data_IF_344752493768
#
_entry.id   IF_344752493768
#
_cell.length_a   1.000
_cell.length_b   1.000
_cell.length_c   1.000
_cell.angle_alpha   90.00
_cell.angle_beta   90.00
_cell.angle_gamma   90.00
#
_symmetry.space_group_name_H-M   'P 1'
#
loop_
_entity.id
_entity.type
_entity.pdbx_description
1 polymer ?
#
# COMPACT_ATOMS: atom_id res chain seq x y z
N UNK A 1 -7.01 19.01 5.59
CA UNK A 1 -5.84 19.73 4.90
C UNK A 1 -6.87 21.12 4.04
N UNK A 2 -8.29 21.08 4.54
CA UNK A 2 -8.87 22.63 4.36
C UNK A 2 -8.65 23.77 5.36
N UNK A 3 -8.69 23.18 6.44
CA UNK A 3 -8.24 24.55 7.43
C UNK A 3 -6.66 24.85 7.32
N UNK A 4 -5.75 24.02 6.55
CA UNK A 4 -4.61 24.69 6.39
C UNK A 4 -4.53 25.63 5.05
N UNK A 5 -5.49 25.59 4.30
CA UNK A 5 -5.93 26.30 3.37
C UNK A 5 -5.86 27.02 3.07
N UNK A 6 -7.26 27.39 4.40
CA UNK A 6 -8.01 28.61 4.47
C UNK A 6 -6.82 29.56 5.58
N UNK A 7 -6.13 28.88 6.69
CA UNK A 7 -5.28 29.69 7.03
C UNK A 7 -3.91 28.86 7.81
N UNK A 8 -3.30 28.99 6.25
CA UNK A 8 -1.75 28.24 6.38
C UNK A 8 -0.68 29.37 7.40
N UNK A 9 -0.95 30.08 7.82
CA UNK A 9 -0.23 30.65 8.72
C UNK A 9 -0.27 30.28 10.69
N UNK A 10 -1.10 29.84 10.75
CA UNK A 10 -2.00 29.11 12.10
C UNK A 10 -2.42 28.23 11.83
N UNK A 11 -2.13 27.15 11.01
CA UNK A 11 -2.01 25.49 10.90
C UNK A 11 -0.78 24.94 9.93
N UNK A 12 -0.36 24.13 10.54
CA UNK A 12 0.55 23.28 10.13
C UNK A 12 -0.19 21.98 9.30
N UNK A 13 0.30 21.73 8.04
CA UNK A 13 -0.34 20.24 7.67
C UNK A 13 0.92 19.14 7.43
N UNK A 14 0.34 18.53 8.72
CA UNK A 14 1.58 17.26 9.04
C UNK A 14 0.99 15.94 8.18
N UNK A 15 1.59 16.22 6.66
CA UNK A 15 1.38 14.21 6.60
C UNK A 15 2.76 13.67 6.13
N UNK A 16 2.58 12.54 5.83
CA UNK A 16 3.69 11.69 5.94
C UNK A 16 3.54 10.63 4.63
N UNK A 17 2.94 10.96 3.32
CA UNK A 17 2.49 10.11 2.77
C UNK A 17 3.15 10.22 1.39
N UNK A 18 3.57 10.08 0.50
CA UNK A 18 4.39 10.32 -1.08
C UNK A 18 3.44 10.93 -2.13
N UNK A 19 2.20 11.85 -1.78
CA UNK A 19 1.29 12.38 -2.28
C UNK A 19 1.65 13.93 -2.32
N UNK A 20 0.65 14.82 -3.14
CA UNK A 20 1.16 15.75 -3.08
C UNK A 20 1.97 16.06 -4.19
N UNK A 21 1.76 17.95 -4.21
CA UNK A 21 2.99 18.55 -5.39
C UNK A 21 4.48 18.25 -4.77
N UNK A 22 5.36 18.19 -5.75
CA UNK A 22 6.44 18.33 -5.73
C UNK A 22 7.13 19.55 -4.78
N UNK A 23 8.25 19.43 -3.81
CA UNK A 23 8.77 18.34 -3.31
C UNK A 23 8.50 17.17 -2.61
N UNK A 24 7.56 17.18 -2.19
CA UNK A 24 6.85 16.21 -0.77
C UNK A 24 6.74 14.63 -1.05
N UNK A 25 6.39 13.66 -2.63
CA UNK A 25 6.85 12.70 -2.61
C UNK A 25 8.09 12.26 -2.90
N UNK A 26 9.00 12.85 -3.27
CA UNK A 26 10.06 12.50 -3.25
C UNK A 26 11.07 12.73 -2.04
N UNK A 27 10.60 13.66 -1.27
CA UNK A 27 11.57 14.03 -0.27
C UNK A 27 10.96 12.25 1.16
N UNK A 28 9.50 12.14 1.04
CA UNK A 28 8.68 11.22 1.87
C UNK A 28 9.29 9.98 1.49
N UNK A 29 9.76 9.58 0.19
CA UNK A 29 10.05 8.43 -0.64
C UNK A 29 11.39 8.11 -0.10
N UNK A 30 12.61 9.47 -0.08
CA UNK A 30 13.61 9.33 0.41
C UNK A 30 13.63 9.14 2.23
N UNK A 31 13.15 9.74 2.87
CA UNK A 31 12.86 9.25 4.37
C UNK A 31 12.66 8.07 4.34
N UNK A 32 11.81 7.37 3.72
CA UNK A 32 11.26 5.97 3.63
C UNK A 32 11.84 4.76 3.27
N UNK A 33 13.24 5.36 2.05
CA UNK A 33 14.07 4.77 1.51
C UNK A 33 15.09 3.79 2.79
N UNK A 34 15.41 3.82 3.36
CA UNK A 34 15.90 2.91 4.94
C UNK A 34 15.15 1.85 5.32
N UNK A 35 14.28 1.79 4.99
CA UNK A 35 13.33 0.42 4.71
C UNK A 35 13.58 -0.56 3.89
N UNK A 36 13.71 -0.13 2.60
CA UNK A 36 13.99 -0.87 1.47
C UNK A 36 15.76 -1.25 1.56
N UNK A 37 16.81 -0.50 1.91
CA UNK A 37 18.11 -0.44 1.82
C UNK A 37 18.53 -1.22 2.48
N UNK A 38 17.74 -1.41 4.07
CA UNK A 38 18.48 -2.30 4.74
C UNK A 38 17.66 -3.58 4.61
N UNK A 39 16.36 -3.88 4.09
CA UNK A 39 15.24 -5.01 3.80
C UNK A 39 16.19 -5.83 2.54
N UNK A 40 16.85 -5.13 1.72
CA UNK A 40 17.37 -5.46 0.82
C UNK A 40 18.74 -6.29 0.98
N UNK A 41 19.69 -5.49 1.43
CA UNK A 41 21.13 -5.80 2.37
C UNK A 41 20.87 -6.88 2.99
N UNK A 42 20.15 -6.93 4.05
CA UNK A 42 19.51 -7.99 5.06
C UNK A 42 19.60 -9.53 4.42
N UNK A 43 18.48 -9.29 3.48
CA UNK A 43 17.91 -10.28 2.56
C UNK A 43 19.18 -10.64 1.80
N UNK A 44 20.11 -10.41 1.01
CA UNK A 44 20.86 -10.67 0.49
C UNK A 44 21.87 -11.42 1.37
N UNK A 45 22.60 -10.36 2.43
CA UNK A 45 23.09 -11.66 3.42
C UNK A 45 22.76 -12.29 3.63
N UNK A 46 21.36 -12.97 4.07
CA UNK A 46 20.77 -14.22 4.38
C UNK A 46 21.01 -15.26 3.87
N UNK A 47 20.34 -14.65 2.08
CA UNK A 47 19.78 -15.74 1.59
C UNK A 47 20.46 -15.80 0.07
N UNK A 48 21.90 -15.05 0.35
CA UNK A 48 22.83 -15.23 -0.93
C UNK A 48 22.31 -14.31 -2.43
N UNK A 49 21.02 -14.61 -2.63
CA UNK A 49 20.04 -13.77 -3.35
C UNK A 49 18.91 -12.38 -3.27
N UNK A 50 18.35 -12.32 -4.10
CA UNK A 50 17.50 -11.11 -4.13
C UNK A 50 16.29 -12.05 -4.14
N UNK A 51 14.89 -11.62 -3.25
CA UNK A 51 13.71 -11.92 -3.48
C UNK A 51 13.34 -11.88 -4.59
N UNK A 52 12.28 -13.08 -5.07
CA UNK A 52 11.24 -12.98 -6.31
C UNK A 52 10.20 -11.93 -6.49
N UNK A 53 9.54 -11.72 -5.28
CA UNK A 53 8.77 -10.35 -4.82
C UNK A 53 8.94 -9.77 -3.91
N UNK A 54 8.85 -8.31 -4.06
CA UNK A 54 8.54 -7.33 -2.86
C UNK A 54 7.51 -7.08 -2.88
N UNK A 55 6.66 -7.13 -1.96
CA UNK A 55 5.28 -6.90 -2.43
C UNK A 55 4.96 -5.83 0.01
N UNK A 56 4.05 -4.83 -0.85
CA UNK A 56 3.82 -3.68 0.33
C UNK A 56 2.28 -3.16 -0.37
N UNK A 57 1.55 -2.83 1.25
CA UNK A 57 -0.12 -1.97 0.72
C UNK A 57 0.03 -0.82 0.25
N UNK A 58 -0.39 -0.74 -0.39
CA UNK A 58 -0.47 0.54 -1.31
C UNK A 58 -2.12 1.21 -0.38
N UNK A 59 -2.40 2.31 0.03
CA UNK A 59 -2.87 3.24 -0.10
C UNK A 59 -2.52 4.83 -0.72
N UNK A 60 -1.87 5.90 0.46
CA UNK A 60 -0.99 6.83 -0.67
C UNK A 60 0.34 6.48 -1.30
N UNK A 61 0.80 5.27 -0.27
CA UNK A 61 1.73 4.64 -0.83
C UNK A 61 3.46 4.90 0.15
N UNK A 62 3.23 5.87 1.00
CA UNK A 62 4.61 5.70 1.46
C UNK A 62 5.92 4.28 1.70
N UNK A 63 4.89 3.64 2.84
CA UNK A 63 5.61 2.60 2.97
C UNK A 63 6.10 1.46 1.89
N UNK A 64 5.22 1.46 0.71
CA UNK A 64 5.87 0.55 -0.37
C UNK A 64 6.73 1.22 -1.60
N UNK A 65 7.12 3.04 -1.69
CA UNK A 65 8.09 3.35 -1.91
C UNK A 65 8.92 3.40 -1.42
N UNK A 66 9.07 3.55 0.17
CA UNK A 66 10.22 3.11 0.87
C UNK A 66 11.23 1.71 0.64
N UNK A 67 10.21 0.66 0.83
CA UNK A 67 10.71 -0.13 0.43
C UNK A 67 11.54 -0.63 -1.54
N UNK A 68 10.16 -0.16 -2.69
CA UNK A 68 10.33 -0.23 -3.40
C UNK A 68 11.44 0.36 -4.43
N UNK A 69 11.75 1.02 -3.51
CA UNK A 69 13.16 2.03 -3.96
C UNK A 69 14.33 1.44 -4.42
N UNK A 70 14.57 0.78 -3.14
CA UNK A 70 16.05 -0.22 -3.14
C UNK A 70 16.20 -1.17 -3.93
N UNK A 71 14.85 -1.49 -5.17
CA UNK A 71 14.91 -2.38 -5.89
C UNK A 71 14.58 -2.55 -7.06
N UNK A 72 14.28 -1.04 -7.50
CA UNK A 72 13.89 -0.22 -8.54
C UNK A 72 14.62 -1.23 -9.93
N UNK A 73 15.86 -0.66 -9.41
CA UNK A 73 17.02 -1.47 -10.54
C UNK A 73 17.29 -3.01 -11.15
N UNK A 74 16.82 -3.58 -10.08
CA UNK A 74 16.78 -5.16 -10.16
C UNK A 74 15.82 -5.62 -11.22
N UNK A 75 15.30 -5.56 -11.98
CA UNK A 75 14.60 -6.30 -13.23
C UNK A 75 14.20 -7.83 -12.73
N UNK A 76 14.83 -8.57 -12.36
CA UNK A 76 14.66 -9.74 -11.75
C UNK A 76 13.82 -10.12 -10.49
N UNK A 77 13.48 -8.76 -9.93
CA UNK A 77 12.47 -8.62 -8.86
C UNK A 77 11.25 -8.18 -9.07
N UNK A 78 10.29 -8.80 -8.74
CA UNK A 78 8.71 -8.68 -9.48
C UNK A 78 8.11 -7.48 -7.90
N UNK A 79 8.13 -6.31 -8.10
CA UNK A 79 7.20 -5.05 -7.21
C UNK A 79 5.85 -5.60 -7.27
N UNK A 80 5.20 -5.62 -6.06
CA UNK A 80 4.05 -5.72 -5.85
C UNK A 80 3.26 -4.61 -4.97
N UNK A 81 2.48 -3.88 -5.81
CA UNK A 81 1.61 -3.00 -4.69
C UNK A 81 0.08 -3.81 -4.38
N UNK A 82 -0.20 -3.98 -3.44
CA UNK A 82 -1.44 -4.21 -2.53
C UNK A 82 -2.35 -3.28 -2.76
N UNK A 83 -3.17 -3.30 -3.43
CA UNK A 83 -4.87 -1.85 -2.96
C UNK A 83 -5.49 -2.37 -1.99
N UNK A 84 -6.68 -1.41 -1.45
CA UNK A 84 -7.92 -2.39 -1.12
C UNK A 84 -8.86 -2.46 -2.00
N UNK A 85 -8.77 -3.80 -1.87
CA UNK A 85 -10.51 -4.10 -3.00
C UNK A 85 -11.94 -3.60 -1.80
N UNK A 86 -11.79 -3.92 -0.71
CA UNK A 86 -12.95 -2.99 0.35
C UNK A 86 -14.11 -4.81 0.05
N UNK A 87 -15.16 -4.14 -0.46
CA UNK A 87 -16.20 -4.99 -0.25
C UNK A 87 -16.34 -5.78 -1.78
N UNK A 88 -15.77 -5.54 -2.58
CA UNK A 88 -15.52 -5.54 -4.03
C UNK A 88 -15.14 -4.15 -5.00
N UNK A 89 -14.33 -5.20 -6.24
CA UNK A 89 -13.76 -3.70 -7.32
C UNK A 89 -14.79 -3.24 -7.85
N UNK A 90 -16.17 -4.42 -8.17
CA UNK A 90 -17.35 -4.26 -9.04
C UNK A 90 -18.41 -3.25 -8.03
N UNK A 91 -18.01 -3.17 -6.72
CA UNK A 91 -19.00 -1.94 -6.07
C UNK A 91 -18.60 -0.44 -5.89
N UNK A 92 -18.75 0.25 -6.51
CA UNK A 92 -18.19 1.73 -6.69
C UNK A 92 -18.56 2.48 -5.94
N UNK A 93 -17.51 3.12 -4.56
CA UNK A 93 -17.49 3.91 -3.49
C UNK A 93 -17.39 2.91 -2.07
N UNK A 94 -17.06 1.47 -2.54
CA UNK A 94 -16.65 0.75 -1.46
C UNK A 94 -15.69 -0.27 -1.98
N UNK A 95 -14.49 0.47 -2.28
CA UNK A 95 -13.05 -0.01 -2.59
C UNK A 95 -12.36 1.51 -2.77
N UNK A 96 -11.18 1.35 -2.27
CA UNK A 96 -10.09 2.24 -2.80
C UNK A 96 -8.65 2.03 -3.42
N UNK A 97 -8.76 1.18 -4.64
CA UNK A 97 -7.89 0.27 -5.71
C UNK A 97 -7.95 1.57 -6.82
N UNK A 98 -6.85 2.70 -6.11
CA UNK A 98 -7.28 3.11 -7.18
C UNK A 98 -6.04 3.44 -8.48
N UNK A 99 -5.08 2.47 -8.51
CA UNK A 99 -4.05 2.43 -9.65
C UNK A 99 -5.09 0.87 -10.27
N UNK A 100 -5.67 0.21 -9.58
CA UNK A 100 -6.62 -0.78 -10.26
C UNK A 100 -7.52 -0.70 -11.18
N UNK A 101 -8.76 0.78 -10.88
CA UNK A 101 -9.76 1.39 -11.22
C UNK A 101 -9.93 2.61 -11.60
N UNK A 102 -8.90 3.30 -11.24
CA UNK A 102 -8.92 4.92 -11.33
C UNK A 102 -8.45 4.75 -12.56
N UNK A 103 -8.58 6.44 -13.03
CA UNK A 103 -7.79 6.88 -14.44
C UNK A 103 -7.07 7.93 -13.81
N UNK A 104 -6.20 8.43 -14.69
CA UNK A 104 -5.15 9.64 -15.16
C UNK A 104 -5.74 10.94 -14.47
N UNK A 105 -5.77 12.06 -13.44
CA UNK A 105 -6.09 12.56 -13.04
C UNK A 105 -5.48 13.58 -12.40
N UNK A 106 -6.45 14.97 -11.57
CA UNK A 106 -5.25 15.55 -10.85
C UNK A 106 -6.23 15.47 -9.19
N UNK A 107 -5.57 15.53 -8.31
CA UNK A 107 -5.78 15.12 -6.61
C UNK A 107 -5.20 15.99 -5.90
N UNK A 108 -4.62 17.07 -4.83
CA UNK A 108 -4.52 17.58 -4.26
C UNK A 108 -3.24 18.01 -4.55
N UNK A 109 -3.03 19.04 -5.92
CA UNK A 109 -2.09 19.70 -6.57
C UNK A 109 -1.21 18.70 -7.25
N UNK A 110 -1.06 17.50 -7.42
CA UNK A 110 -0.71 16.22 -8.14
C UNK A 110 -1.06 15.66 -9.71
N UNK A 111 -0.44 15.65 -10.26
CA UNK A 111 -1.11 14.81 -11.23
C UNK A 111 -0.73 12.68 -11.12
N UNK A 112 -1.78 12.18 -10.82
CA UNK A 112 -1.91 10.76 -10.33
C UNK A 112 -2.98 9.59 -11.07
N UNK A 113 -3.25 8.88 -10.58
CA UNK A 113 -4.69 7.72 -11.04
C UNK A 113 -5.48 8.62 -9.88
N UNK A 114 -6.44 8.49 -9.73
CA UNK A 114 -7.93 9.05 -9.13
C UNK A 114 -9.23 8.12 -9.09
N UNK A 115 -9.60 7.72 -8.59
CA UNK A 115 -11.05 7.33 -8.13
C UNK A 115 -11.66 8.56 -8.27
N UNK A 116 -12.41 8.71 -9.31
CA UNK A 116 -13.87 10.01 -9.60
C UNK A 116 -14.89 9.06 -10.01
N UNK A 117 -15.97 10.30 -9.00
CA UNK A 117 -17.42 9.52 -9.29
C UNK A 117 -17.86 10.15 -10.70
N UNK A 118 -19.14 10.05 -11.45
CA UNK A 118 -19.72 11.07 -12.62
C UNK A 118 -19.76 12.45 -12.91
N UNK A 119 -19.04 12.85 -11.67
CA UNK A 119 -19.30 14.33 -11.86
C UNK A 119 -17.62 14.81 -12.05
N UNK A 120 -16.71 13.77 -12.36
CA UNK A 120 -14.96 14.00 -12.21
C UNK A 120 -14.47 14.60 -11.08
N UNK A 121 -15.54 14.45 -9.81
CA UNK A 121 -14.76 14.90 -8.39
C UNK A 121 -14.41 13.47 -7.55
N UNK A 122 -13.17 13.55 -7.01
CA UNK A 122 -13.00 12.38 -5.78
C UNK A 122 -14.44 11.48 -5.38
N UNK A 123 -14.18 10.50 -6.38
CA UNK A 123 -15.42 9.23 -5.55
C UNK A 123 -15.15 8.89 -4.41
N UNK A 124 -16.35 9.00 -3.00
CA UNK A 124 -16.35 8.09 -2.12
C UNK A 124 -15.63 6.78 -2.13
N UNK A 125 -14.72 6.25 -0.93
CA UNK A 125 -13.89 5.21 -1.20
C UNK A 125 -13.99 4.14 0.16
N UNK A 126 -13.74 3.29 -0.08
CA UNK A 126 -13.84 2.37 1.21
C UNK A 126 -12.80 1.28 1.64
N UNK A 127 -11.87 1.55 2.59
CA UNK A 127 -11.30 0.39 3.20
C UNK A 127 -11.30 0.04 4.95
N UNK A 128 -11.77 -1.47 5.32
CA UNK A 128 -11.36 -1.65 6.59
C UNK A 128 -10.14 -0.81 7.05
N UNK A 129 -8.93 -0.98 6.47
CA UNK A 129 -7.82 -0.32 7.04
C UNK A 129 -7.69 1.28 6.57
N UNK A 130 -7.97 2.10 7.73
CA UNK A 130 -7.95 3.48 7.59
C UNK A 130 -7.29 4.11 6.90
N UNK A 131 -5.66 3.26 6.69
CA UNK A 131 -4.33 4.20 5.97
C UNK A 131 -4.42 3.58 4.84
N UNK A 132 -5.30 3.12 4.15
CA UNK A 132 -5.62 2.80 2.88
C UNK A 132 -7.28 3.31 2.40
N UNK A 133 -8.09 4.22 2.84
CA UNK A 133 -9.07 5.11 2.80
C UNK A 133 -8.51 6.14 1.89
N UNK A 134 -8.56 6.22 0.49
CA UNK A 134 -7.72 7.33 0.08
C UNK A 134 -7.82 7.32 -1.48
N UNK A 135 -8.78 8.52 -2.37
CA UNK A 135 -9.42 8.05 -3.63
C UNK A 135 -8.41 8.55 -4.83
N UNK A 136 -6.81 8.77 -4.17
CA UNK A 136 -5.87 8.85 -4.98
C UNK A 136 -4.70 7.78 -4.60
N UNK A 137 -3.69 8.39 -5.37
CA UNK A 137 -2.28 7.87 -5.13
C UNK A 137 -1.02 8.93 -5.36
N UNK A 138 0.34 8.03 -4.81
CA UNK A 138 1.11 9.10 -5.08
C UNK A 138 1.97 9.15 -6.67
N UNK A 139 2.42 10.20 -6.86
CA UNK A 139 2.46 10.45 -8.38
C UNK A 139 3.77 9.31 -9.18
N UNK A 140 4.63 9.03 -7.58
CA UNK A 140 5.64 7.91 -8.09
C UNK A 140 5.17 6.92 -8.50
N UNK A 141 4.20 6.45 -7.97
CA UNK A 141 3.48 5.09 -8.16
C UNK A 141 2.62 4.87 -9.31
N UNK A 142 1.78 6.26 -9.60
CA UNK A 142 1.15 6.35 -11.02
C UNK A 142 2.18 6.31 -12.13
N UNK A 143 3.73 6.48 -11.82
CA UNK A 143 4.68 6.46 -13.21
C UNK A 143 4.79 5.00 -13.24
N UNK A 144 5.43 4.45 -12.11
CA UNK A 144 6.17 3.08 -11.72
C UNK A 144 4.94 2.01 -12.49
N UNK A 145 3.43 2.41 -12.78
CA UNK A 145 2.35 1.82 -12.90
C UNK A 145 2.96 1.17 -14.37
N UNK A 146 2.28 3.12 -15.00
CA UNK A 146 2.88 3.37 -16.48
C UNK A 146 4.30 2.68 -17.16
N UNK A 147 5.24 2.68 -16.58
CA UNK A 147 6.45 1.80 -16.94
C UNK A 147 6.43 0.63 -16.62
N UNK A 148 5.34 -0.33 -16.56
CA UNK A 148 4.83 -1.47 -15.70
C UNK A 148 5.94 -2.20 -14.69
N UNK A 149 6.44 -1.29 -14.37
CA UNK A 149 7.93 -1.70 -13.12
C UNK A 149 7.34 -2.03 -11.86
N UNK A 150 5.89 -1.60 -11.76
CA UNK A 150 5.08 -2.50 -10.16
C UNK A 150 4.00 -2.82 -10.59
N UNK A 151 3.70 -3.97 -10.44
CA UNK A 151 2.22 -4.78 -10.38
C UNK A 151 1.44 -4.19 -9.00
N UNK A 152 0.12 -3.71 -9.62
CA UNK A 152 -0.75 -3.40 -8.67
C UNK A 152 -2.13 -4.13 -9.31
N UNK A 153 -2.28 -4.86 -7.83
CA UNK A 153 -3.52 -5.79 -7.60
C UNK A 153 -4.40 -5.22 -6.43
N UNK A 154 -5.01 -6.32 -6.18
CA UNK A 154 -6.00 -6.14 -4.72
C UNK A 154 -6.35 -6.90 -3.92
N UNK A 155 -6.51 -6.73 -2.94
CA UNK A 155 -7.09 -7.80 -1.69
C UNK A 155 -8.01 -7.05 -1.23
N UNK A 156 -9.32 -7.95 -0.82
CA UNK A 156 -10.72 -7.57 -0.43
C UNK A 156 -10.96 -7.58 1.32
N UNK A 157 -11.45 -6.98 2.09
CA UNK A 157 -11.57 -7.21 3.52
C UNK A 157 -11.88 -8.31 4.19
N UNK A 158 -12.22 -9.34 3.08
CA UNK A 158 -12.19 -10.86 3.87
C UNK A 158 -11.16 -11.91 3.62
N UNK A 159 -10.27 -10.93 2.42
CA UNK A 159 -9.26 -11.67 2.29
C UNK A 159 -8.14 -11.04 3.44
N UNK A 160 -7.90 -9.58 3.46
CA UNK A 160 -7.02 -9.16 4.57
C UNK A 160 -7.79 -9.91 6.20
N UNK A 161 -8.38 -9.64 6.57
CA UNK A 161 -8.98 -10.47 8.01
C UNK A 161 -8.68 -11.49 7.83
N UNK A 162 -8.52 -12.50 6.90
CA UNK A 162 -8.53 -13.50 6.95
C UNK A 162 -6.78 -13.77 7.39
N UNK A 163 -6.16 -12.90 6.70
CA UNK A 163 -4.70 -12.79 6.48
C UNK A 163 -4.02 -12.19 7.61
N UNK A 164 -4.56 -11.25 8.55
CA UNK A 164 -5.02 -10.89 9.92
C UNK A 164 -4.86 -12.29 10.82
N UNK A 165 -5.62 -12.93 10.96
CA UNK A 165 -5.83 -14.51 11.59
C UNK A 165 -4.81 -15.16 11.30
N UNK A 166 -4.37 -15.22 10.63
CA UNK A 166 -3.75 -15.96 10.13
C UNK A 166 -2.28 -15.90 10.81
N UNK A 167 -1.67 -14.77 10.47
CA UNK A 167 -0.14 -14.61 10.48
C UNK A 167 0.03 -14.47 12.10
N UNK A 168 -1.01 -13.72 13.07
CA UNK A 168 -1.63 -13.83 14.83
C UNK A 168 -1.63 -15.13 14.92
N UNK A 169 -2.37 -16.27 14.48
CA UNK A 169 -2.23 -17.21 14.94
C UNK A 169 -1.14 -18.25 14.92
N UNK A 170 -0.12 -18.03 13.67
CA UNK A 170 0.28 -18.96 13.29
C UNK A 170 2.44 -18.19 13.76
N UNK A 171 2.44 -17.03 13.35
CA UNK A 171 3.56 -16.28 14.04
C UNK A 171 3.75 -15.60 14.63
N UNK A 172 2.51 -15.60 15.57
CA UNK A 172 2.22 -14.34 16.88
C UNK A 172 2.92 -13.20 16.49
N UNK A 173 2.09 -12.52 15.46
CA UNK A 173 2.53 -11.35 14.83
C UNK A 173 1.22 -10.46 14.10
N UNK A 174 0.83 -9.72 15.40
CA UNK A 174 -0.42 -8.90 15.20
C UNK A 174 0.03 -8.03 14.37
N UNK A 175 -0.24 -8.14 12.81
CA UNK A 175 -0.36 -6.95 11.69
C UNK A 175 -1.33 -5.76 12.12
N UNK A 176 -0.92 -4.71 11.08
CA UNK A 176 -1.63 -3.73 11.04
C UNK A 176 -2.62 -3.55 9.56
N UNK A 177 -4.07 -3.74 9.95
CA UNK A 177 -5.08 -3.94 8.39
C UNK A 177 -4.29 -3.73 7.41
N UNK A 178 -3.77 -2.61 7.40
CA UNK A 178 -3.20 -2.10 6.20
C UNK A 178 -2.43 -2.79 5.78
N UNK A 179 -0.69 -3.37 6.63
CA UNK A 179 -0.11 -4.62 5.94
C UNK A 179 -0.65 -6.09 5.49
N UNK A 180 -1.89 -6.32 6.42
CA UNK A 180 -2.44 -7.24 6.46
C UNK A 180 -2.98 -7.78 5.06
N UNK A 181 -3.57 -6.67 3.97
CA UNK A 181 -3.82 -6.76 2.14
C UNK A 181 -2.33 -7.04 1.65
N UNK A 182 -1.35 -6.90 2.15
CA UNK A 182 0.14 -7.15 1.11
C UNK A 182 0.51 -8.59 1.63
N UNK A 183 -0.30 -9.18 2.95
CA UNK A 183 0.14 -10.44 3.85
C UNK A 183 -1.08 -11.13 2.91
N UNK A 184 -2.00 -10.99 2.65
CA UNK A 184 -2.86 -11.30 2.11
C UNK A 184 -2.99 -11.77 0.79
N UNK A 185 -1.96 -11.09 -0.45
CA UNK A 185 -1.64 -11.40 -1.42
C UNK A 185 -0.70 -12.32 -1.23
N UNK A 186 0.34 -12.27 -0.60
CA UNK A 186 1.45 -13.12 -0.18
C UNK A 186 1.05 -14.66 0.48
N UNK A 187 -0.31 -14.89 0.45
CA UNK A 187 -1.03 -16.00 1.39
C UNK A 187 -1.48 -16.70 0.20
N UNK A 188 -2.51 -15.76 -0.89
CA UNK A 188 -2.66 -16.18 -1.96
C UNK A 188 -1.87 -17.14 -3.35
N UNK A 189 -0.56 -16.24 -3.19
CA UNK A 189 0.36 -16.50 -4.69
C UNK A 189 1.57 -17.30 -4.42
N UNK A 190 2.09 -17.78 -2.66
CA UNK A 190 2.66 -17.90 -2.39
C UNK A 190 2.56 -19.91 -2.73
N UNK A 191 1.54 -20.35 -2.23
CA UNK A 191 1.42 -22.12 -2.99
C UNK A 191 1.73 -22.14 -4.49
N UNK A 192 1.57 -21.45 -5.49
CA UNK A 192 1.71 -21.25 -6.88
C UNK A 192 3.68 -20.93 -6.93
N UNK A 193 4.39 -20.10 -6.09
CA UNK A 193 5.72 -20.70 -6.56
C UNK A 193 6.70 -21.80 -6.15
N UNK A 194 7.90 -21.51 -6.56
CA UNK A 194 8.74 -22.71 -6.55
C UNK A 194 9.07 -22.84 -5.08
N UNK A 195 9.37 -24.00 -3.96
CA UNK A 195 9.99 -23.55 -2.92
C UNK A 195 11.24 -23.34 -2.65
N UNK A 196 12.33 -22.90 -3.76
CA UNK A 196 13.25 -22.01 -3.27
C UNK A 196 13.07 -20.90 -3.96
N UNK A 197 11.87 -20.17 -4.41
CA UNK A 197 11.41 -18.82 -4.50
C UNK A 197 10.96 -18.40 -3.41
N UNK A 198 11.19 -16.77 -2.67
CA UNK A 198 11.31 -15.79 -1.88
C UNK A 198 9.81 -14.60 -2.02
N UNK A 199 9.06 -14.47 -1.22
CA UNK A 199 8.09 -13.09 -1.52
C UNK A 199 8.81 -12.72 0.57
N UNK A 200 9.32 -11.07 -0.14
CA UNK A 200 9.54 -10.56 0.65
C UNK A 200 8.03 -9.11 1.12
N UNK A 201 7.28 -9.40 2.17
CA UNK A 201 6.60 -8.47 2.49
C UNK A 201 7.24 -7.56 3.14
N UNK A 202 6.63 -6.31 2.91
CA UNK A 202 6.76 -5.16 3.59
C UNK A 202 5.55 -4.80 4.91
N UNK A 203 5.75 -5.50 6.22
CA UNK A 203 5.14 -5.58 7.38
C UNK A 203 5.07 -4.42 7.97
N UNK A 204 4.76 -3.28 7.10
CA UNK A 204 4.76 -1.52 7.48
C UNK A 204 4.26 -1.17 8.85
N UNK A 205 3.27 -1.87 9.74
CA UNK A 205 2.58 -1.40 10.40
C UNK A 205 1.80 -2.38 11.83
N UNK A 206 1.96 -2.26 12.67
CA UNK A 206 1.48 -3.25 14.21
C UNK A 206 0.12 -3.14 14.24
N UNK A 207 -0.87 -4.09 14.52
CA UNK A 207 -2.35 -4.29 14.00
C UNK A 207 -3.01 -4.13 15.85
N UNK A 208 -2.12 -3.76 16.91
CA UNK A 208 -2.98 -3.54 18.48
C UNK A 208 -3.67 -3.12 18.17
N UNK A 209 -3.83 -1.68 17.49
CA UNK A 209 -4.44 -0.57 17.01
C UNK A 209 -5.79 -1.04 16.97
N UNK A 210 -6.00 -2.24 15.99
CA UNK A 210 -6.71 -2.88 14.94
C UNK A 210 -7.76 -3.75 15.54
N UNK A 211 -6.95 -4.88 16.50
CA UNK A 211 -7.47 -5.88 17.69
C UNK A 211 -8.82 -5.54 17.67
N UNK A 212 -9.72 -4.24 18.59
CA UNK A 212 -10.77 -4.31 19.03
C UNK A 212 -11.82 -4.47 17.83
N UNK A 213 -11.44 -3.82 16.70
CA UNK A 213 -12.54 -3.79 15.59
C UNK A 213 -12.43 -4.98 14.58
N UNK A 214 -11.33 -5.86 14.45
CA UNK A 214 -11.05 -6.72 13.91
C UNK A 214 -12.33 -8.01 15.39
N UNK A 215 -11.96 -8.10 16.77
CA UNK A 215 -12.69 -8.89 17.28
C UNK A 215 -13.91 -8.58 17.08
N UNK A 216 -14.85 -7.52 17.25
CA UNK A 216 -16.07 -7.17 16.57
C UNK A 216 -16.37 -7.36 15.78
N UNK A 217 -15.91 -7.41 14.43
CA UNK A 217 -16.13 -7.90 13.07
C UNK A 217 -16.29 -9.23 12.79
N UNK A 218 -15.67 -9.94 13.57
CA UNK A 218 -15.51 -11.22 13.05
C UNK A 218 -16.13 -12.30 14.46
N UNK A 219 -16.66 -11.24 15.36
CA UNK A 219 -17.90 -12.17 16.76
C UNK A 219 -16.67 -12.71 17.92
N UNK A 220 -15.31 -12.47 17.89
CA UNK A 220 -15.04 -12.79 19.36
C UNK A 220 -14.81 -12.48 20.35
#
# INVERSE_FOLDING_TARGET
>A
FESYLQDPKNFIYAIGSVVGPHPFPMMVRDFQAGIGNEARAQFLQRHGQLPQHVVACVGGGSNAMGIFTAFLQDAAVHLVGVEPAGEGLDKPGRHAATLSMGKPGQLHGMNCYVLENDQGEPAPVHSIASGLDYPGIGPQHSFLKDLGRVDYVAADDQECLNAFMQLSRIEGIIPALESAHAVAWAIREAPKMGKDQHILVNLSGRGDKDADFVIAKLGL
#
